data_IF_814914485271
#
_entry.id   IF_814914485271
#
_cell.length_a   1.000
_cell.length_b   1.000
_cell.length_c   1.000
_cell.angle_alpha   90.00
_cell.angle_beta   90.00
_cell.angle_gamma   90.00
#
_symmetry.space_group_name_H-M   'P 1'
#
loop_
_entity.id
_entity.type
_entity.pdbx_description
1 polymer ?
#
# COMPACT_ATOMS: atom_id res chain seq x y z
N UNK A 1 2.51 -22.31 71.13
CA UNK A 1 3.32 -21.45 69.84
C UNK A 1 2.67 -22.45 68.62
N UNK A 2 1.64 -21.48 67.88
CA UNK A 2 0.76 -21.79 66.42
C UNK A 2 1.44 -20.95 65.37
N UNK A 3 2.15 -21.64 65.01
CA UNK A 3 3.04 -20.66 63.68
C UNK A 3 1.55 -20.68 63.05
N UNK A 4 1.47 -18.64 62.40
CA UNK A 4 0.23 -18.65 60.94
C UNK A 4 1.10 -18.71 60.36
N UNK A 5 0.88 -19.35 58.97
CA UNK A 5 1.52 -19.00 57.93
C UNK A 5 0.52 -18.36 57.41
N UNK A 6 1.39 -17.14 56.73
CA UNK A 6 0.44 -16.02 56.06
C UNK A 6 1.11 -16.61 54.11
N UNK A 7 -0.05 -16.70 53.74
CA UNK A 7 0.25 -16.72 52.37
C UNK A 7 0.15 -15.42 51.37
N UNK A 8 1.06 -14.51 51.58
CA UNK A 8 1.60 -14.11 50.10
C UNK A 8 0.67 -14.07 48.95
N UNK A 9 -0.09 -13.72 48.90
CA UNK A 9 -0.39 -14.34 47.49
C UNK A 9 0.19 -12.80 46.57
N UNK A 10 1.31 -13.15 45.81
CA UNK A 10 2.18 -12.26 45.12
C UNK A 10 0.99 -12.67 43.82
N UNK A 11 0.19 -11.51 43.67
CA UNK A 11 -0.50 -11.46 42.19
C UNK A 11 0.45 -10.89 41.21
N UNK A 12 1.71 -11.56 40.43
CA UNK A 12 2.37 -11.00 38.64
C UNK A 12 1.18 -10.19 38.29
N UNK A 13 1.16 -9.34 37.92
CA UNK A 13 -0.07 -8.81 37.01
C UNK A 13 1.17 -8.84 36.15
N UNK A 14 0.97 -9.91 34.97
CA UNK A 14 1.34 -10.41 33.82
C UNK A 14 0.71 -9.22 32.98
N UNK A 15 1.40 -7.97 33.21
CA UNK A 15 0.99 -7.27 31.60
C UNK A 15 1.95 -8.02 30.60
N UNK A 16 0.96 -8.64 29.73
CA UNK A 16 0.64 -9.06 28.94
C UNK A 16 1.54 -7.96 27.54
N UNK A 17 3.06 -7.96 27.39
CA UNK A 17 3.53 -7.42 26.67
C UNK A 17 2.85 -7.22 24.94
N UNK A 18 2.07 -6.15 24.95
CA UNK A 18 1.67 -6.06 23.82
C UNK A 18 2.62 -5.36 22.84
N UNK A 19 2.84 -5.93 21.54
CA UNK A 19 3.47 -5.35 20.29
C UNK A 19 2.42 -3.98 19.90
N UNK A 20 1.29 -3.33 19.35
CA UNK A 20 0.65 -2.28 19.27
C UNK A 20 -0.79 -2.56 20.28
N UNK A 21 -0.87 -1.05 20.69
CA UNK A 21 -2.02 -1.18 21.08
C UNK A 21 -3.03 0.10 20.08
N UNK A 22 -4.42 0.24 19.61
CA UNK A 22 -4.32 0.93 18.85
C UNK A 22 -5.87 1.56 19.34
N UNK A 23 -6.20 2.49 19.72
CA UNK A 23 -7.15 2.61 20.62
C UNK A 23 -8.25 4.32 19.28
N UNK A 24 -9.01 3.96 18.99
CA UNK A 24 -9.87 5.08 18.34
C UNK A 24 -11.12 5.58 19.37
N UNK A 25 -10.68 6.43 19.39
CA UNK A 25 -11.53 7.79 19.99
C UNK A 25 -12.30 8.52 19.45
N UNK A 26 -13.96 9.10 19.85
CA UNK A 26 -14.90 10.20 19.20
C UNK A 26 -15.09 10.88 20.11
N UNK A 27 -15.68 11.91 19.81
CA UNK A 27 -16.45 12.89 20.32
C UNK A 27 -17.89 12.72 20.72
N UNK A 28 -18.09 12.33 21.76
CA UNK A 28 -19.82 11.46 22.00
C UNK A 28 -20.74 12.83 21.65
N UNK A 29 -20.15 13.84 22.12
CA UNK A 29 -21.52 15.63 22.40
C UNK A 29 -20.78 16.09 20.54
N UNK A 30 -20.65 15.21 19.44
CA UNK A 30 -20.41 15.79 18.19
C UNK A 30 -21.65 15.08 18.20
N UNK A 31 -22.70 15.95 17.33
CA UNK A 31 -24.27 15.76 17.48
C UNK A 31 -24.78 14.83 16.14
N UNK A 32 -23.85 13.94 15.48
CA UNK A 32 -24.11 13.42 14.04
C UNK A 32 -23.14 12.00 13.98
N UNK A 33 -21.98 11.71 14.58
CA UNK A 33 -21.43 10.72 14.09
C UNK A 33 -20.61 9.45 15.63
N UNK A 34 -21.65 8.25 15.19
CA UNK A 34 -20.48 7.75 15.72
C UNK A 34 -19.41 6.84 14.95
N UNK A 35 -18.34 6.86 15.76
CA UNK A 35 -17.06 5.82 14.64
C UNK A 35 -17.25 4.64 15.57
N UNK A 36 -17.34 3.56 14.31
CA UNK A 36 -16.29 2.18 14.42
C UNK A 36 -15.18 2.20 14.15
N UNK A 37 -14.04 1.32 14.94
CA UNK A 37 -12.96 1.09 14.65
C UNK A 37 -13.22 -0.45 14.30
N UNK A 38 -12.31 -0.35 12.76
CA UNK A 38 -11.71 -1.79 12.11
C UNK A 38 -10.58 -1.89 11.48
N UNK A 39 -10.38 -3.12 12.16
CA UNK A 39 -9.00 -3.53 12.08
C UNK A 39 -9.19 -4.90 11.18
N UNK A 40 -8.01 -4.83 9.68
CA UNK A 40 -8.24 -5.65 8.86
C UNK A 40 -6.77 -6.38 9.17
N UNK A 41 -6.59 -7.67 9.03
CA UNK A 41 -5.77 -8.60 9.89
C UNK A 41 -5.35 -9.42 8.82
N UNK A 42 -4.12 -9.50 8.00
CA UNK A 42 -3.73 -10.65 7.20
C UNK A 42 -2.70 -11.51 8.11
N UNK A 43 -2.85 -12.87 7.46
CA UNK A 43 -2.25 -13.75 8.85
C UNK A 43 -2.69 -15.52 8.19
N UNK A 44 -1.62 -16.27 7.77
CA UNK A 44 -2.05 -17.54 7.35
C UNK A 44 -2.51 -17.20 5.95
N UNK A 45 -2.45 -16.72 5.14
CA UNK A 45 -3.22 -16.74 3.59
C UNK A 45 -4.82 -16.64 3.86
N UNK A 46 -5.07 -15.89 4.90
CA UNK A 46 -6.51 -15.28 5.00
C UNK A 46 -6.52 -13.54 5.52
N UNK A 47 -7.39 -13.20 5.37
CA UNK A 47 -7.63 -11.72 5.80
C UNK A 47 -8.80 -11.83 7.00
N UNK A 48 -9.00 -11.33 7.83
CA UNK A 48 -10.04 -11.02 8.81
C UNK A 48 -10.24 -9.43 9.16
N UNK A 49 -11.86 -9.46 9.05
CA UNK A 49 -11.75 -7.88 9.91
C UNK A 49 -12.38 -8.11 11.58
N UNK A 50 -11.79 -7.42 11.94
CA UNK A 50 -11.82 -7.50 13.75
C UNK A 50 -12.58 -6.40 13.54
N UNK A 51 -13.73 -5.52 14.48
CA UNK A 51 -14.71 -4.92 14.92
C UNK A 51 -14.26 -4.42 16.42
N UNK A 52 -14.09 -2.77 16.60
CA UNK A 52 -13.71 -2.65 17.77
C UNK A 52 -14.90 -2.75 18.77
N UNK A 53 -16.11 -2.52 18.27
CA UNK A 53 -17.60 -2.54 18.93
C UNK A 53 -17.98 -4.03 19.18
N UNK A 54 -16.90 -5.14 18.79
CA UNK A 54 -17.40 -6.81 19.26
C UNK A 54 -16.73 -6.80 20.08
N UNK A 55 -16.64 -7.72 20.91
CA UNK A 55 -15.79 -8.69 21.76
C UNK A 55 -15.26 -9.60 21.66
N UNK A 56 -15.26 -9.82 19.62
CA UNK A 56 -14.56 -10.82 19.25
C UNK A 56 -13.09 -11.05 18.76
N UNK A 57 -12.25 -11.59 19.49
CA UNK A 57 -10.67 -11.50 19.19
C UNK A 57 -10.62 -11.96 17.66
N UNK A 58 -9.43 -12.14 17.21
CA UNK A 58 -9.11 -12.92 15.38
C UNK A 58 -9.22 -14.07 16.06
N UNK A 59 -9.14 -15.03 15.24
CA UNK A 59 -9.41 -16.61 14.82
C UNK A 59 -7.95 -16.93 15.79
N UNK A 60 -6.71 -16.24 15.56
CA UNK A 60 -5.66 -16.96 15.84
C UNK A 60 -5.21 -16.24 17.18
N UNK A 61 -6.18 -15.32 18.18
CA UNK A 61 -6.21 -14.75 19.19
C UNK A 61 -4.77 -13.52 19.41
N UNK A 62 -4.51 -13.46 18.13
CA UNK A 62 -3.48 -12.78 18.53
C UNK A 62 -3.86 -11.13 18.61
N UNK A 63 -5.23 -10.63 18.19
CA UNK A 63 -5.54 -9.26 18.45
C UNK A 63 -6.79 -9.51 18.99
N UNK A 64 -7.14 -9.15 20.35
CA UNK A 64 -8.33 -8.80 21.25
C UNK A 64 -8.47 -7.74 21.72
N UNK A 65 -10.08 -7.15 21.22
CA UNK A 65 -10.59 -6.21 21.59
C UNK A 65 -11.00 -6.01 23.11
N UNK A 66 -11.28 -4.40 23.18
CA UNK A 66 -11.63 -3.91 24.57
C UNK A 66 -11.94 -2.41 24.54
N UNK A 67 -13.54 -2.42 25.46
CA UNK A 67 -14.38 -1.45 24.95
C UNK A 67 -14.03 -0.75 26.28
N UNK A 68 -13.88 0.61 26.15
CA UNK A 68 -13.70 1.41 27.54
C UNK A 68 -15.37 1.69 27.76
N UNK A 69 -15.49 1.92 28.73
CA UNK A 69 -16.87 2.26 30.11
C UNK A 69 -17.88 3.11 29.39
N UNK A 70 -17.16 4.56 28.82
CA UNK A 70 -17.57 5.27 28.20
C UNK A 70 -18.20 5.46 27.32
N UNK A 71 -18.17 4.28 26.00
CA UNK A 71 -18.83 4.11 24.95
C UNK A 71 -17.78 4.96 23.89
N UNK A 72 -17.34 6.13 23.99
CA UNK A 72 -16.47 6.91 23.31
C UNK A 72 -15.16 6.33 22.45
N UNK A 73 -14.47 4.98 23.18
CA UNK A 73 -13.42 4.55 22.18
C UNK A 73 -13.50 3.13 22.23
N UNK A 74 -12.88 2.68 21.08
CA UNK A 74 -12.71 1.20 20.69
C UNK A 74 -11.13 0.88 21.34
N UNK A 75 -10.59 -0.29 21.29
CA UNK A 75 -9.53 -0.64 21.44
C UNK A 75 -9.21 -2.06 20.86
N UNK A 76 -7.78 -1.74 20.28
CA UNK A 76 -7.42 -3.21 19.57
C UNK A 76 -6.46 -3.48 20.29
N UNK A 77 -5.60 -4.71 21.02
CA UNK A 77 -4.29 -4.81 21.51
C UNK A 77 -3.45 -6.23 20.49
N UNK A 78 -2.93 -5.93 20.10
CA UNK A 78 -2.10 -6.72 18.90
C UNK A 78 -0.31 -7.22 19.63
N UNK A 79 -0.81 -8.76 20.05
CA UNK A 79 0.67 -9.11 21.07
C UNK A 79 1.63 -9.68 19.75
N UNK A 80 1.68 -9.56 18.69
CA UNK A 80 2.14 -10.17 17.46
C UNK A 80 2.04 -9.23 16.23
N UNK A 81 3.15 -8.38 15.89
CA UNK A 81 3.02 -7.44 14.97
C UNK A 81 4.34 -8.08 13.93
N UNK A 82 5.06 -8.49 14.21
CA UNK A 82 6.08 -8.96 13.13
C UNK A 82 5.80 -10.02 12.24
N UNK A 83 6.08 -10.02 11.31
CA UNK A 83 5.74 -10.51 9.48
C UNK A 83 4.31 -10.80 9.16
N UNK A 84 3.69 -9.80 10.24
CA UNK A 84 1.98 -9.24 9.48
C UNK A 84 1.82 -8.20 9.28
N UNK A 85 0.81 -7.95 8.69
CA UNK A 85 -0.33 -6.79 8.08
C UNK A 85 -1.65 -6.54 8.75
N UNK A 86 -1.37 -5.31 9.21
CA UNK A 86 -3.09 -4.71 9.84
C UNK A 86 -3.09 -3.10 9.18
N UNK A 87 -4.18 -3.65 8.70
CA UNK A 87 -4.89 -2.17 8.00
C UNK A 87 -5.82 -1.54 9.21
N UNK A 88 -5.96 -0.37 9.69
CA UNK A 88 -6.42 0.54 10.94
C UNK A 88 -7.30 1.32 10.04
N UNK A 89 -8.57 1.24 10.34
CA UNK A 89 -9.45 2.18 9.62
C UNK A 89 -10.96 2.51 10.53
N UNK A 90 -11.14 3.64 10.46
CA UNK A 90 -12.42 3.87 11.61
C UNK A 90 -13.40 4.39 10.21
N UNK A 91 -15.19 3.72 10.98
CA UNK A 91 -16.21 4.01 9.56
C UNK A 91 -17.35 4.77 11.01
N UNK A 92 -18.15 5.44 9.64
CA UNK A 92 -19.13 5.98 9.98
C UNK A 92 -20.24 4.74 9.89
N UNK A 93 -20.76 3.97 10.68
CA UNK A 93 -21.25 2.82 10.40
C UNK A 93 -22.88 2.63 10.94
N UNK A 94 -23.77 3.84 11.70
CA UNK A 94 -24.75 4.07 11.15
C UNK A 94 -25.33 4.23 10.21
N UNK A 95 -24.66 4.79 9.10
CA UNK A 95 -25.36 5.79 7.65
C UNK A 95 -25.59 4.43 6.94
N UNK A 96 -27.24 4.59 6.02
CA UNK A 96 -27.29 4.16 5.70
C UNK A 96 -27.32 5.00 4.27
N UNK A 97 -25.93 4.56 3.23
CA UNK A 97 -25.57 4.79 2.35
C UNK A 97 -26.88 5.75 1.16
N UNK A 98 -27.45 4.89 1.11
CA UNK A 98 -28.70 4.82 -0.13
C UNK A 98 -29.83 6.13 0.06
N UNK A 99 -29.97 6.65 1.47
CA UNK A 99 -30.08 7.30 2.02
C UNK A 99 -29.56 8.58 2.75
N UNK A 100 -28.19 9.25 2.13
CA UNK A 100 -27.46 9.86 3.10
C UNK A 100 -27.84 11.45 1.99
N UNK A 101 -27.16 12.06 2.69
CA UNK A 101 -27.11 13.82 1.81
C UNK A 101 -25.59 14.22 2.11
N UNK A 102 -25.62 15.04 1.14
CA UNK A 102 -23.87 15.51 1.33
C UNK A 102 -23.61 16.08 2.81
N UNK A 103 -24.39 16.61 3.62
CA UNK A 103 -23.89 16.72 4.75
C UNK A 103 -23.81 15.20 5.52
N UNK A 104 -24.27 14.56 5.21
CA UNK A 104 -24.60 12.78 6.33
C UNK A 104 -22.51 12.58 5.81
N UNK A 105 -21.93 12.53 4.80
CA UNK A 105 -20.77 12.86 4.56
C UNK A 105 -19.86 13.35 5.12
N UNK A 106 -20.34 14.35 5.68
CA UNK A 106 -19.15 15.32 6.85
C UNK A 106 -19.63 14.77 8.29
N UNK A 107 -20.36 13.71 8.62
CA UNK A 107 -20.61 13.19 9.89
C UNK A 107 -19.39 12.52 10.58
N UNK A 108 -18.84 11.99 9.98
CA UNK A 108 -17.11 11.01 10.12
C UNK A 108 -16.55 11.97 10.96
N UNK A 109 -15.99 13.07 9.52
CA UNK A 109 -15.30 14.01 9.83
C UNK A 109 -15.47 14.99 11.10
N UNK A 110 -16.64 15.19 11.42
CA UNK A 110 -17.50 15.96 12.39
C UNK A 110 -17.38 15.29 13.83
N UNK A 111 -17.61 14.03 14.25
CA UNK A 111 -17.21 13.06 15.11
C UNK A 111 -15.58 13.57 15.83
N UNK A 112 -14.76 13.94 15.23
CA UNK A 112 -13.54 14.25 15.72
C UNK A 112 -12.53 13.33 16.10
N UNK A 113 -12.79 11.96 15.49
CA UNK A 113 -12.35 10.54 15.46
C UNK A 113 -11.06 10.57 15.31
N UNK A 114 -10.53 10.09 15.85
CA UNK A 114 -8.72 9.62 15.71
C UNK A 114 -8.28 8.55 16.48
N UNK A 115 -7.24 8.27 15.68
CA UNK A 115 -6.55 6.65 16.10
C UNK A 115 -5.58 7.40 17.17
N UNK A 116 -5.05 6.82 18.38
CA UNK A 116 -3.71 6.74 18.71
C UNK A 116 -3.19 5.30 19.06
N UNK A 117 -2.17 5.64 18.33
CA UNK A 117 -1.18 4.01 17.98
C UNK A 117 -0.32 3.93 18.99
N UNK A 118 -0.10 3.14 20.15
CA UNK A 118 1.13 2.67 21.01
C UNK A 118 2.18 1.76 20.27
N UNK A 119 3.08 2.12 19.99
CA UNK A 119 3.91 1.15 18.86
C UNK A 119 4.72 1.09 20.28
N UNK A 120 4.90 -0.19 20.73
CA UNK A 120 5.54 -0.48 22.41
C UNK A 120 7.07 -1.38 21.48
N UNK A 121 7.03 -2.05 20.52
CA UNK A 121 8.25 -2.92 19.77
C UNK A 121 8.99 -1.79 19.67
N UNK A 122 8.86 -0.42 18.93
CA UNK A 122 10.00 0.89 18.49
C UNK A 122 9.51 1.33 19.48
N UNK A 123 9.01 1.77 20.95
CA UNK A 123 9.17 2.49 21.77
C UNK A 123 8.71 4.31 21.05
N UNK A 124 7.11 4.17 20.61
CA UNK A 124 6.71 5.24 19.77
C UNK A 124 5.25 5.60 19.86
N UNK A 125 4.77 6.96 20.03
CA UNK A 125 3.39 6.70 19.85
C UNK A 125 3.12 8.09 18.81
N UNK A 126 1.30 7.52 17.98
CA UNK A 126 1.01 8.27 16.96
C UNK A 126 -0.33 8.75 17.20
N UNK A 127 -0.98 9.66 16.67
CA UNK A 127 -1.65 10.59 16.60
C UNK A 127 -2.47 10.78 15.08
N UNK A 128 -3.74 9.95 14.64
CA UNK A 128 -4.00 10.28 13.38
C UNK A 128 -5.37 10.63 13.86
N UNK A 129 -5.47 11.60 13.17
CA UNK A 129 -6.83 12.51 12.56
C UNK A 129 -7.45 12.53 11.69
N UNK A 130 -8.73 12.25 11.85
CA UNK A 130 -9.57 12.51 10.61
C UNK A 130 -9.38 14.01 9.60
N UNK A 131 -9.13 14.01 8.49
CA UNK A 131 -9.26 15.43 7.85
C UNK A 131 -10.51 16.34 8.25
N UNK A 132 -10.40 17.43 8.67
CA UNK A 132 -11.15 18.53 9.00
C UNK A 132 -11.98 18.78 7.64
N UNK A 133 -13.49 19.03 7.99
CA UNK A 133 -14.90 19.12 6.41
C UNK A 133 -14.39 18.05 5.22
N UNK A 134 -14.03 16.58 6.00
CA UNK A 134 -13.87 16.22 4.46
C UNK A 134 -15.09 14.92 4.50
N UNK A 135 -15.88 14.80 3.54
CA UNK A 135 -16.75 14.14 3.20
C UNK A 135 -16.05 12.61 3.08
N UNK A 136 -16.83 11.67 3.33
CA UNK A 136 -16.54 10.26 3.82
C UNK A 136 -17.00 9.51 4.58
N UNK A 137 -17.57 8.23 4.33
CA UNK A 137 -18.36 7.11 5.31
C UNK A 137 -16.68 5.84 5.91
N UNK A 138 -15.34 5.91 5.52
CA UNK A 138 -14.37 5.74 6.29
C UNK A 138 -13.29 6.41 5.93
N UNK A 139 -12.30 6.28 6.75
CA UNK A 139 -11.37 6.48 7.02
C UNK A 139 -10.16 6.10 7.33
N UNK A 140 -9.23 5.55 6.37
CA UNK A 140 -7.93 4.35 6.60
C UNK A 140 -6.94 5.90 7.29
N UNK A 141 -6.77 4.86 8.87
CA UNK A 141 -5.70 5.75 8.90
C UNK A 141 -3.75 5.55 9.55
N UNK A 142 -3.88 4.09 8.67
CA UNK A 142 -2.89 3.63 8.49
C UNK A 142 -2.76 2.00 8.50
N UNK A 143 -1.01 1.77 8.37
CA UNK A 143 -1.26 0.07 9.18
C UNK A 143 0.14 -0.37 9.52
N UNK A 144 -0.39 -1.06 10.30
CA UNK A 144 0.89 -2.28 10.84
C UNK A 144 1.75 -2.72 10.16
N UNK A 145 3.00 -2.99 9.81
CA UNK A 145 3.57 -3.92 8.45
C UNK A 145 5.02 -4.31 9.22
N UNK A 146 5.04 -5.82 9.62
CA UNK A 146 6.40 -5.94 9.73
C UNK A 146 6.63 -5.53 11.37
N UNK A 147 5.72 -4.99 11.93
CA UNK A 147 6.00 -4.62 13.23
C UNK A 147 6.32 -3.18 13.15
N UNK A 148 6.03 -2.67 11.75
CA UNK A 148 6.22 -0.79 11.98
C UNK A 148 4.92 -0.47 11.92
N UNK A 149 4.30 1.14 12.12
CA UNK A 149 3.34 1.32 11.92
C UNK A 149 3.68 2.85 10.72
N UNK A 150 3.02 2.73 9.75
CA UNK A 150 2.62 3.50 8.42
C UNK A 150 1.45 4.14 8.22
N UNK A 151 1.85 5.78 8.18
CA UNK A 151 0.45 6.56 8.48
C UNK A 151 -0.10 6.58 7.28
N UNK A 152 -1.40 6.87 6.98
CA UNK A 152 -1.84 7.04 5.26
C UNK A 152 -3.48 7.93 5.94
N UNK A 153 -3.60 8.74 4.99
CA UNK A 153 -4.35 9.85 5.17
C UNK A 153 -5.64 9.87 4.29
N UNK A 154 -6.51 8.34 3.93
CA UNK A 154 -7.09 8.30 3.29
C UNK A 154 -8.67 8.27 3.63
N UNK A 155 -9.28 9.00 3.30
CA UNK A 155 -11.25 9.34 2.95
C UNK A 155 -11.92 8.73 2.07
N UNK A 156 -13.19 8.00 2.18
CA UNK A 156 -13.42 7.03 1.11
C UNK A 156 -14.63 7.33 1.10
N UNK A 157 -15.84 7.92 0.44
CA UNK A 157 -16.62 7.90 -0.02
C UNK A 157 -17.57 6.64 1.11
N UNK A 158 -17.63 4.97 0.53
CA UNK A 158 -17.89 4.21 0.73
C UNK A 158 -17.12 2.92 1.24
N UNK A 159 -17.25 1.92 1.70
CA UNK A 159 -16.75 0.87 2.66
C UNK A 159 -16.44 -0.33 0.95
N UNK A 160 -17.21 -0.42 0.69
CA UNK A 160 -16.53 -1.19 -0.41
C UNK A 160 -16.62 -0.89 -1.95
N UNK A 161 -15.37 0.17 -2.16
CA UNK A 161 -15.15 1.02 -3.39
C UNK A 161 -13.69 0.87 -3.62
N UNK A 162 -13.90 0.64 -4.75
CA UNK A 162 -12.67 0.67 -5.84
C UNK A 162 -12.22 2.10 -5.87
N UNK A 163 -11.07 2.59 -5.42
CA UNK A 163 -10.44 3.83 -6.36
C UNK A 163 -9.37 3.60 -6.84
N UNK A 164 -9.46 4.21 -8.07
CA UNK A 164 -7.67 4.75 -8.67
C UNK A 164 -7.67 5.95 -9.00
N UNK A 165 -6.47 6.23 -8.85
CA UNK A 165 -5.79 7.64 -9.67
C UNK A 165 -4.68 6.73 -10.61
N UNK A 166 -5.13 7.18 -11.84
CA UNK A 166 -4.36 7.22 -13.23
C UNK A 166 -3.55 8.66 -13.49
N UNK A 167 -2.16 7.92 -13.72
CA UNK A 167 -1.26 9.10 -14.03
C UNK A 167 -0.12 8.70 -15.53
N UNK A 168 0.02 9.63 -16.19
CA UNK A 168 1.26 9.63 -17.09
C UNK A 168 2.65 8.99 -16.64
N UNK A 169 3.06 7.69 -16.95
CA UNK A 169 3.84 7.06 -16.35
C UNK A 169 5.53 7.90 -17.20
N UNK A 170 5.14 8.77 -17.96
CA UNK A 170 6.60 9.75 -18.81
C UNK A 170 6.64 11.26 -18.31
N UNK A 171 5.33 11.64 -17.47
CA UNK A 171 5.55 12.68 -17.13
C UNK A 171 4.99 13.08 -15.57
N UNK A 172 4.26 11.89 -14.66
CA UNK A 172 3.82 12.04 -13.18
C UNK A 172 2.49 13.09 -13.30
N UNK A 173 1.88 13.73 -14.35
CA UNK A 173 0.58 13.41 -14.30
C UNK A 173 -0.59 13.17 -14.29
N UNK A 174 -1.34 13.56 -13.27
CA UNK A 174 -2.62 12.91 -13.80
C UNK A 174 -3.22 12.60 -15.06
N UNK A 175 -4.07 11.60 -15.45
CA UNK A 175 -4.71 11.82 -17.01
C UNK A 175 -6.26 11.58 -16.49
N UNK A 176 -6.99 12.88 -16.91
CA UNK A 176 -8.47 12.71 -17.15
C UNK A 176 -8.82 11.62 -18.59
N UNK A 177 -9.82 11.30 -18.39
CA UNK A 177 -10.75 10.65 -19.50
C UNK A 177 -9.59 9.47 -19.96
N UNK A 178 -9.26 8.87 -19.30
CA UNK A 178 -9.04 7.11 -19.38
C UNK A 178 -10.60 6.12 -18.97
N UNK A 179 -10.74 5.42 -20.20
CA UNK A 179 -11.43 5.15 -20.35
C UNK A 179 -11.34 3.63 -19.38
N UNK A 180 -12.06 3.04 -18.30
CA UNK A 180 -12.00 2.21 -17.43
C UNK A 180 -12.91 1.10 -17.65
N UNK A 181 -12.95 -0.54 -17.32
CA UNK A 181 -13.80 -1.51 -17.94
C UNK A 181 -13.24 -2.33 -16.83
N UNK A 182 -13.87 -2.50 -15.61
CA UNK A 182 -13.96 -3.66 -14.74
C UNK A 182 -14.50 -4.83 -14.86
N UNK A 183 -14.06 -6.08 -14.89
CA UNK A 183 -14.32 -7.32 -15.90
C UNK A 183 -14.32 -8.48 -14.46
N UNK A 184 -15.24 -8.93 -14.01
CA UNK A 184 -15.08 -9.74 -12.93
C UNK A 184 -14.33 -11.05 -13.39
N UNK A 185 -13.25 -11.96 -13.19
CA UNK A 185 -12.50 -13.01 -13.76
C UNK A 185 -12.91 -13.89 -13.73
N UNK A 186 -14.01 -14.60 -12.92
CA UNK A 186 -14.59 -15.61 -12.91
C UNK A 186 -15.59 -16.01 -14.29
N UNK A 187 -15.82 -14.98 -14.75
CA UNK A 187 -17.20 -14.92 -15.55
C UNK A 187 -17.25 -14.07 -17.00
N UNK A 188 -16.27 -12.89 -16.84
CA UNK A 188 -15.67 -12.57 -18.04
C UNK A 188 -16.46 -11.47 -18.26
N UNK A 189 -17.85 -10.95 -16.82
CA UNK A 189 -19.06 -10.11 -17.30
C UNK A 189 -17.97 -8.65 -17.25
N UNK A 190 -18.83 -7.96 -16.84
CA UNK A 190 -18.27 -6.29 -17.00
C UNK A 190 -19.47 -5.91 -16.08
N UNK A 191 -18.71 -5.76 -14.47
CA UNK A 191 -19.08 -5.91 -13.65
C UNK A 191 -19.47 -3.70 -13.22
N UNK A 192 -18.23 -2.63 -14.00
CA UNK A 192 -18.39 -1.38 -14.04
C UNK A 192 -17.77 -0.75 -15.38
N UNK A 193 -18.09 0.46 -15.56
CA UNK A 193 -17.28 0.80 -16.71
C UNK A 193 -17.39 2.44 -15.82
N UNK A 194 -16.55 2.93 -16.50
CA UNK A 194 -16.26 5.13 -16.72
C UNK A 194 -15.41 5.56 -17.03
N UNK A 195 -14.86 6.67 -16.77
CA UNK A 195 -14.19 7.21 -17.22
C UNK A 195 -13.26 8.01 -16.26
N UNK A 196 -12.08 8.23 -15.97
CA UNK A 196 -11.43 9.22 -14.98
C UNK A 196 -11.63 10.61 -15.18
N UNK A 197 -12.34 11.16 -13.73
CA UNK A 197 -12.48 12.69 -13.89
C UNK A 197 -11.13 13.97 -14.29
N UNK A 198 -11.51 15.19 -14.30
CA UNK A 198 -10.47 15.96 -14.67
C UNK A 198 -8.73 15.53 -13.57
N UNK A 199 -9.35 14.99 -12.22
CA UNK A 199 -7.81 15.04 -11.34
C UNK A 199 -7.20 13.61 -11.53
N UNK A 200 -7.61 12.73 -12.99
CA UNK A 200 -7.12 11.08 -13.01
C UNK A 200 -7.91 10.18 -12.17
N UNK A 201 -9.08 10.27 -11.46
CA UNK A 201 -9.40 9.89 -10.47
C UNK A 201 -10.60 8.85 -11.09
N UNK A 202 -10.77 7.56 -10.70
CA UNK A 202 -11.79 6.69 -10.43
C UNK A 202 -12.67 6.24 -9.76
N UNK A 203 -13.60 6.06 -9.38
CA UNK A 203 -14.00 5.49 -8.06
C UNK A 203 -15.38 4.55 -8.42
N UNK A 204 -15.50 3.54 -7.76
CA UNK A 204 -16.51 2.37 -8.60
C UNK A 204 -16.78 1.81 -6.76
N UNK A 205 -18.11 0.75 -6.75
CA UNK A 205 -18.69 0.46 -5.81
C UNK A 205 -18.82 -0.94 -6.52
N UNK A 206 -18.34 -1.66 -5.84
CA UNK A 206 -18.19 -3.30 -6.24
C UNK A 206 -18.50 -4.81 -5.23
N UNK A 207 -19.11 -5.30 -5.77
CA UNK A 207 -19.16 -6.71 -4.43
C UNK A 207 -17.79 -7.45 -4.19
N UNK A 208 -17.97 -8.45 -3.42
CA UNK A 208 -16.71 -8.68 -3.10
C UNK A 208 -16.68 -9.66 -4.29
N UNK A 209 -15.12 -10.13 -4.64
CA UNK A 209 -14.73 -10.96 -5.74
C UNK A 209 -13.48 -10.43 -6.68
N UNK A 210 -12.83 -11.39 -7.13
CA UNK A 210 -11.55 -11.11 -8.15
C UNK A 210 -12.01 -10.31 -9.59
N UNK A 211 -11.07 -9.38 -9.93
CA UNK A 211 -11.59 -8.54 -10.86
C UNK A 211 -10.22 -7.89 -11.67
N UNK A 212 -10.70 -7.90 -12.95
CA UNK A 212 -9.42 -7.29 -13.80
C UNK A 212 -9.84 -5.59 -14.33
N UNK A 213 -9.48 -4.98 -14.04
CA UNK A 213 -9.47 -3.14 -15.15
C UNK A 213 -8.59 -3.36 -15.81
N UNK A 214 -9.36 -2.93 -16.71
CA UNK A 214 -8.50 -2.47 -18.12
C UNK A 214 -8.40 -0.92 -18.37
N UNK A 215 -7.52 -0.08 -18.16
CA UNK A 215 -7.33 1.05 -18.73
C UNK A 215 -7.22 1.18 -20.30
N UNK A 216 -7.74 2.25 -20.72
CA UNK A 216 -7.64 2.58 -22.60
C UNK A 216 -7.71 4.48 -22.31
N UNK A 217 -6.48 4.86 -23.11
CA UNK A 217 -6.82 6.10 -23.75
C UNK A 217 -5.80 6.32 -25.02
N UNK A 218 -6.26 6.98 -25.68
CA UNK A 218 -5.47 7.11 -27.23
C UNK A 218 -4.20 7.92 -26.83
N UNK A 219 -3.39 7.68 -27.78
CA UNK A 219 -1.94 7.99 -27.57
C UNK A 219 -1.19 6.68 -26.31
N UNK A 220 -1.73 6.48 -25.16
CA UNK A 220 -1.44 5.07 -24.08
C UNK A 220 -1.73 3.47 -24.78
N UNK A 221 -0.40 3.33 -24.01
CA UNK A 221 -0.68 1.38 -24.11
C UNK A 221 -1.95 1.21 -23.31
N UNK A 222 -2.67 0.65 -23.68
CA UNK A 222 -3.14 -0.60 -22.77
C UNK A 222 -2.68 -1.04 -21.60
N UNK A 223 -3.85 -0.92 -21.32
CA UNK A 223 -2.69 -1.74 -19.29
C UNK A 223 -4.11 -2.57 -18.78
N UNK A 224 -3.97 -3.12 -17.98
CA UNK A 224 -4.49 -4.07 -17.45
C UNK A 224 -4.18 -4.43 -15.60
N UNK A 225 -4.86 -4.62 -14.81
CA UNK A 225 -4.55 -4.80 -13.30
C UNK A 225 -5.64 -5.64 -13.16
N UNK A 226 -4.99 -6.74 -11.86
CA UNK A 226 -6.04 -7.73 -11.19
C UNK A 226 -6.23 -7.53 -9.89
N UNK A 227 -7.38 -7.03 -9.51
CA UNK A 227 -7.43 -6.77 -7.90
C UNK A 227 -8.04 -7.79 -7.33
N UNK A 228 -8.72 -7.63 -6.09
CA UNK A 228 -9.64 -8.16 -5.55
C UNK A 228 -10.18 -7.59 -4.34
N UNK A 229 -11.57 -7.34 -4.56
CA UNK A 229 -12.46 -6.98 -2.90
C UNK A 229 -12.12 -8.23 -2.33
N UNK A 230 -11.98 -8.22 -1.16
CA UNK A 230 -12.29 -9.08 -0.35
C UNK A 230 -13.60 -9.50 0.68
N UNK A 231 -13.67 -9.88 1.47
CA UNK A 231 -15.00 -10.18 2.08
C UNK A 231 -15.31 -9.47 3.44
N UNK A 232 -14.32 -8.59 3.62
CA UNK A 232 -14.31 -7.54 4.57
C UNK A 232 -14.89 -6.03 4.45
N UNK A 233 -15.36 -5.82 3.33
CA UNK A 233 -16.02 -5.01 2.68
C UNK A 233 -15.55 -3.53 2.86
N UNK A 234 -13.75 -3.45 2.71
CA UNK A 234 -13.09 -2.41 2.93
C UNK A 234 -12.51 -2.02 1.43
N UNK A 235 -12.10 -0.82 1.34
CA UNK A 235 -11.77 0.34 0.24
C UNK A 235 -10.55 -0.36 -0.43
N UNK A 236 -10.16 -0.33 -1.92
CA UNK A 236 -9.05 -0.77 -2.31
C UNK A 236 -8.80 0.49 -2.78
N UNK A 237 -7.31 0.92 -2.48
CA UNK A 237 -7.11 2.48 -3.34
C UNK A 237 -5.76 1.97 -4.04
N UNK A 238 -5.36 2.51 -5.30
CA UNK A 238 -4.19 2.36 -6.17
C UNK A 238 -3.67 3.50 -7.41
N UNK A 239 -2.73 3.57 -7.48
CA UNK A 239 -2.18 4.32 -8.00
C UNK A 239 -1.84 3.89 -9.29
N UNK A 240 -2.13 4.35 -10.39
CA UNK A 240 -1.85 3.25 -11.79
C UNK A 240 -0.74 4.06 -12.98
N UNK A 241 0.12 3.84 -13.15
CA UNK A 241 0.71 4.51 -14.40
C UNK A 241 0.36 3.94 -15.56
N UNK A 242 -0.24 4.83 -16.64
CA UNK A 242 -0.41 4.84 -18.12
C UNK A 242 1.11 4.64 -18.71
N UNK A 243 1.38 4.33 -19.31
CA UNK A 243 2.75 4.56 -20.31
C UNK A 243 2.02 5.45 -21.75
N UNK A 244 2.24 6.12 -22.36
CA UNK A 244 2.55 6.52 -23.63
C UNK A 244 3.12 5.60 -24.65
N UNK A 245 2.32 5.01 -25.80
CA UNK A 245 3.07 5.16 -26.81
C UNK A 245 4.43 5.49 -26.59
N UNK A 246 5.19 4.12 -26.93
CA UNK A 246 6.98 4.44 -26.62
C UNK A 246 7.62 3.06 -27.59
N UNK A 247 8.86 2.84 -28.31
CA UNK A 247 9.58 2.30 -29.22
C UNK A 247 10.34 1.68 -28.48
N UNK A 248 10.97 2.58 -27.52
CA UNK A 248 11.84 2.02 -26.17
C UNK A 248 11.64 1.72 -25.13
N UNK A 249 12.64 1.45 -24.19
CA UNK A 249 11.84 0.34 -23.15
C UNK A 249 11.23 1.41 -22.12
N UNK A 250 10.50 1.42 -21.68
CA UNK A 250 10.18 1.69 -20.20
C UNK A 250 9.85 1.06 -19.04
N UNK A 251 9.98 1.28 -18.04
CA UNK A 251 10.45 0.41 -16.71
C UNK A 251 9.06 1.22 -15.68
N UNK A 252 8.15 0.55 -15.56
CA UNK A 252 7.29 1.21 -14.87
C UNK A 252 6.99 0.58 -13.01
N UNK A 253 7.75 0.99 -11.88
CA UNK A 253 7.06 0.21 -10.98
C UNK A 253 6.21 1.35 -9.94
N UNK A 254 5.39 0.45 -9.42
CA UNK A 254 4.12 0.78 -8.51
C UNK A 254 4.20 0.03 -7.49
N UNK A 255 3.39 0.12 -6.70
CA UNK A 255 3.30 -0.54 -5.00
C UNK A 255 2.11 0.35 -4.45
N UNK A 256 1.79 -0.54 -3.28
CA UNK A 256 0.94 0.07 -2.54
C UNK A 256 0.78 0.93 -1.74
N UNK A 257 0.33 1.64 -0.41
CA UNK A 257 0.93 3.13 0.08
C UNK A 257 1.94 2.49 1.31
N UNK A 258 2.36 0.90 1.32
CA UNK A 258 3.68 0.88 2.00
C UNK A 258 4.40 -0.04 1.32
N UNK A 259 6.24 -0.39 1.71
CA UNK A 259 6.58 0.82 2.36
C UNK A 259 5.86 2.25 1.85
N UNK A 260 6.63 3.60 2.53
CA UNK A 260 5.96 5.13 1.74
C UNK A 260 6.84 5.40 0.42
N UNK A 261 8.13 4.55 0.59
CA UNK A 261 9.43 4.70 -0.48
C UNK A 261 9.91 3.59 -1.08
N UNK A 262 10.07 3.53 -2.64
CA UNK A 262 10.60 2.60 -2.98
C UNK A 262 11.20 3.03 -4.08
N UNK A 263 12.82 2.72 -4.05
CA UNK A 263 13.53 3.01 -5.30
C UNK A 263 13.86 2.20 -6.53
N UNK A 264 13.68 2.96 -7.74
CA UNK A 264 14.00 2.27 -8.88
C UNK A 264 15.36 2.30 -9.18
N UNK A 265 16.06 1.24 -9.07
CA UNK A 265 17.61 1.26 -9.41
C UNK A 265 18.00 0.72 -11.15
N UNK A 266 19.01 1.18 -11.82
CA UNK A 266 19.05 0.69 -13.07
C UNK A 266 20.79 0.89 -13.19
N UNK A 267 21.10 -0.59 -13.43
CA UNK A 267 22.61 -0.18 -13.94
C UNK A 267 22.97 -0.65 -15.58
N UNK A 268 24.25 -0.79 -16.03
CA UNK A 268 24.32 -0.53 -17.32
C UNK A 268 25.63 -0.36 -18.35
N UNK A 269 26.02 -0.62 -18.94
CA UNK A 269 27.08 0.23 -19.27
C UNK A 269 27.63 1.21 -19.93
N UNK A 270 28.52 1.93 -20.04
CA UNK A 270 28.73 3.56 -20.31
C UNK A 270 29.37 3.29 -21.68
N UNK A 271 28.93 3.82 -22.75
CA UNK A 271 29.20 4.47 -24.16
C UNK A 271 30.51 4.26 -24.35
N UNK A 272 31.64 5.51 -23.40
CA UNK A 272 33.19 5.33 -23.10
C UNK A 272 33.59 3.97 -22.52
N UNK A 273 33.20 3.41 -22.04
CA UNK A 273 33.39 1.92 -21.17
C UNK A 273 33.56 2.59 -19.81
N UNK A 274 33.62 1.20 -19.13
CA UNK A 274 32.45 1.17 -17.15
C UNK A 274 31.25 0.89 -17.64
N UNK A 275 30.45 1.19 -16.37
CA UNK A 275 29.27 0.58 -16.04
C UNK A 275 28.47 1.97 -15.29
N UNK A 276 27.14 2.67 -15.28
CA UNK A 276 26.78 3.32 -14.58
C UNK A 276 25.67 2.86 -13.62
N UNK A 277 25.02 3.78 -12.47
CA UNK A 277 24.15 3.16 -11.91
C UNK A 277 23.34 4.68 -11.79
N UNK A 278 21.74 4.27 -11.87
CA UNK A 278 21.13 5.28 -11.85
C UNK A 278 20.28 5.25 -10.71
N UNK A 279 19.99 6.14 -9.73
CA UNK A 279 18.65 6.36 -8.86
C UNK A 279 18.67 7.38 -7.89
N UNK A 280 17.28 7.80 -7.31
CA UNK A 280 17.06 8.97 -7.30
C UNK A 280 18.10 10.19 -6.63
N UNK A 281 19.52 10.18 -6.10
CA UNK A 281 20.28 10.72 -5.71
C UNK A 281 21.43 10.82 -7.05
N UNK A 282 21.49 10.08 -7.81
CA UNK A 282 22.45 9.98 -9.19
C UNK A 282 21.71 9.86 -10.47
N UNK A 283 21.25 10.87 -10.91
CA UNK A 283 20.20 10.75 -12.37
C UNK A 283 21.32 11.63 -13.01
N UNK A 284 22.78 10.84 -12.94
CA UNK A 284 23.78 11.15 -14.26
C UNK A 284 23.21 10.86 -15.69
N UNK A 285 23.00 12.26 -16.60
CA UNK A 285 22.67 12.18 -17.73
C UNK A 285 23.97 11.52 -18.62
N UNK A 286 23.38 10.68 -19.43
CA UNK A 286 24.10 9.10 -20.05
C UNK A 286 23.99 9.57 -21.74
N UNK A 287 24.63 10.16 -22.42
CA UNK A 287 24.37 10.63 -23.89
C UNK A 287 24.20 11.92 -23.48
N UNK A 288 23.94 12.70 -22.63
CA UNK A 288 23.11 13.59 -22.66
C UNK A 288 21.71 13.84 -22.31
N UNK A 289 21.15 12.28 -22.54
CA UNK A 289 19.47 11.91 -22.26
C UNK A 289 19.76 11.70 -20.57
N UNK A 290 18.08 12.32 -19.72
CA UNK A 290 18.04 11.63 -18.46
C UNK A 290 17.15 10.03 -18.54
N UNK A 291 17.44 9.19 -17.69
CA UNK A 291 17.16 7.76 -17.74
C UNK A 291 15.64 8.02 -16.52
N UNK A 292 15.21 8.88 -15.69
CA UNK A 292 14.81 9.24 -14.79
C UNK A 292 13.44 9.61 -15.40
N UNK A 293 12.16 9.40 -15.59
CA UNK A 293 11.79 10.32 -15.75
C UNK A 293 10.38 10.64 -14.70
N UNK A 294 10.34 9.60 -13.98
CA UNK A 294 9.45 9.99 -12.53
C UNK A 294 10.46 9.53 -11.38
N UNK A 295 10.67 10.26 -10.35
CA UNK A 295 11.24 9.81 -8.79
C UNK A 295 9.96 10.69 -8.10
N UNK A 296 9.02 9.61 -7.61
CA UNK A 296 8.08 10.04 -6.65
C UNK A 296 8.53 8.95 -5.18
N UNK A 297 8.51 10.29 -4.19
CA UNK A 297 9.30 10.14 -2.63
C UNK A 297 7.58 9.44 -1.77
N UNK A 298 6.77 9.66 -2.56
CA UNK A 298 5.61 9.20 -1.96
C UNK A 298 4.90 8.21 -2.18
N UNK A 299 4.52 7.37 -1.35
CA UNK A 299 3.24 6.06 -1.27
C UNK A 299 3.03 6.00 -2.25
N UNK A 300 2.20 5.54 -3.18
CA UNK A 300 1.59 4.39 -3.75
C UNK A 300 3.07 4.14 -5.65
N UNK A 301 3.66 4.73 -5.62
CA UNK A 301 4.46 5.29 -6.87
C UNK A 301 4.00 6.07 -7.85
N UNK A 302 4.05 5.99 -9.23
CA UNK A 302 5.15 5.24 -9.45
C UNK A 302 6.57 6.26 -9.87
N UNK A 303 7.51 4.84 -9.69
CA UNK A 303 8.61 5.36 -10.34
C UNK A 303 9.04 4.90 -11.39
N UNK A 304 9.66 5.70 -12.74
CA UNK A 304 9.74 5.22 -14.12
C UNK A 304 10.78 5.41 -14.81
N UNK A 305 11.27 4.89 -15.16
CA UNK A 305 12.47 4.84 -15.62
C UNK A 305 12.56 4.35 -17.54
N UNK A 306 13.26 5.36 -18.74
CA UNK A 306 12.80 4.98 -20.03
C UNK A 306 14.64 4.60 -20.29
N UNK A 307 14.64 4.02 -20.80
CA UNK A 307 15.89 3.06 -21.60
C UNK A 307 15.96 3.35 -22.77
N UNK A 308 17.52 4.26 -23.17
CA UNK A 308 17.29 4.25 -24.18
C UNK A 308 18.67 3.40 -24.99
N UNK A 309 19.47 2.76 -24.54
CA UNK A 309 20.39 1.84 -24.24
C UNK A 309 21.81 2.31 -25.01
N UNK A 310 22.33 2.67 -24.44
CA UNK A 310 23.47 4.23 -24.54
C UNK A 310 24.68 2.99 -24.82
N UNK A 311 24.76 1.76 -24.70
CA UNK A 311 25.77 1.18 -24.79
C UNK A 311 25.07 -0.51 -24.90
N UNK A 312 25.94 -0.80 -25.79
CA UNK A 312 25.92 -2.45 -25.76
C UNK A 312 26.62 -3.61 -24.72
N UNK A 313 25.48 -4.20 -23.60
CA UNK A 313 25.72 -4.74 -22.67
C UNK A 313 24.07 -5.12 -22.11
N UNK A 314 24.88 -5.38 -20.86
CA UNK A 314 24.08 -5.74 -19.57
C UNK A 314 23.16 -4.92 -19.09
N UNK A 315 21.97 -4.92 -19.01
CA UNK A 315 21.40 -3.80 -18.41
C UNK A 315 20.53 -4.53 -17.01
N UNK A 316 20.16 -4.45 -15.79
CA UNK A 316 20.51 -4.66 -14.44
C UNK A 316 19.20 -3.90 -14.14
N UNK A 317 17.92 -3.98 -13.67
CA UNK A 317 17.24 -3.24 -12.55
C UNK A 317 16.30 -4.10 -11.53
N UNK A 318 16.85 -2.89 -10.55
CA UNK A 318 16.45 -3.78 -8.59
C UNK A 318 15.29 -2.14 -8.71
N UNK A 319 14.47 -3.11 -7.03
CA UNK A 319 13.74 -2.05 -6.45
C UNK A 319 14.24 -2.26 -5.24
N UNK A 320 14.40 -1.19 -4.63
CA UNK A 320 15.37 -0.70 -3.16
C UNK A 320 14.14 -0.17 -2.38
N UNK A 321 13.89 -0.79 -0.99
CA UNK A 321 13.10 -0.15 -0.38
C UNK A 321 13.94 0.98 0.68
N UNK A 322 13.66 1.47 0.46
CA UNK A 322 14.30 3.28 0.35
C UNK A 322 14.03 3.66 2.37
N UNK A 323 12.88 3.60 2.26
CA UNK A 323 12.42 4.04 3.67
C UNK A 323 12.55 2.61 4.75
N UNK A 324 12.60 1.32 4.60
CA UNK A 324 13.56 0.10 5.40
C UNK A 324 15.29 -0.04 4.61
N UNK A 325 15.76 1.17 4.37
CA UNK A 325 16.67 0.67 3.90
C UNK A 325 18.38 0.31 4.89
N UNK A 326 17.93 0.71 5.60
CA UNK A 326 19.22 0.59 7.21
C UNK A 326 18.28 -0.99 7.80
N UNK A 327 17.34 -1.35 7.55
CA UNK A 327 16.62 -2.58 8.53
C UNK A 327 17.10 -3.84 7.22
N UNK A 328 17.65 -4.76 7.93
CA UNK A 328 17.69 -5.60 6.79
C UNK A 328 16.85 -7.18 7.94
N UNK A 329 16.48 -7.92 6.83
CA UNK A 329 15.37 -8.80 7.23
C UNK A 329 14.43 -8.77 7.45
N UNK A 330 13.75 -7.56 7.05
CA UNK A 330 12.44 -6.72 6.70
C UNK A 330 11.26 -7.55 5.45
N UNK A 331 10.25 -7.80 5.74
CA UNK A 331 9.18 -8.28 5.06
C UNK A 331 8.25 -7.35 4.12
N UNK A 332 8.74 -5.73 4.65
CA UNK A 332 8.07 -4.70 3.65
C UNK A 332 7.74 -4.90 2.50
N UNK A 333 9.20 -4.85 1.93
CA UNK A 333 9.07 -5.12 0.11
C UNK A 333 8.49 -6.26 -0.48
N UNK A 334 8.24 -7.34 0.42
CA UNK A 334 6.90 -8.16 -0.26
C UNK A 334 5.82 -7.75 -0.17
N UNK A 335 5.63 -7.55 1.48
CA UNK A 335 4.37 -7.14 1.42
C UNK A 335 3.71 -5.62 0.60
N UNK A 336 4.79 -4.90 -0.37
CA UNK A 336 4.27 -3.60 -0.20
C UNK A 336 3.09 -3.89 -1.65
N UNK A 337 2.78 -4.98 -2.37
CA UNK A 337 2.17 -5.25 -3.30
C UNK A 337 3.30 -4.32 -4.98
N UNK A 338 4.45 -4.57 -4.56
CA UNK A 338 4.93 -3.79 -5.51
C UNK A 338 4.87 -5.14 -6.92
N UNK A 339 4.82 -3.96 -7.96
CA UNK A 339 4.60 -4.46 -9.29
C UNK A 339 5.91 -3.77 -10.31
N UNK A 340 6.31 -4.38 -10.82
CA UNK A 340 7.31 -3.81 -12.60
C UNK A 340 6.76 -4.24 -13.65
N UNK A 341 6.42 -3.07 -14.31
CA UNK A 341 5.79 -3.39 -15.79
C UNK A 341 6.66 -2.90 -17.06
N UNK A 342 6.93 -3.84 -17.80
CA UNK A 342 8.05 -3.39 -18.86
C UNK A 342 7.91 -3.33 -20.22
N UNK A 343 7.76 -1.80 -20.73
CA UNK A 343 7.12 -1.46 -21.98
C UNK A 343 7.66 -1.10 -22.75
N UNK A 344 7.70 -1.98 -24.22
CA UNK A 344 8.40 -1.56 -25.35
C UNK A 344 7.79 -1.57 -26.54
N UNK A 345 7.72 -1.20 -27.86
CA UNK A 345 7.65 -1.37 -29.02
C UNK A 345 5.85 -1.47 -29.01
N UNK A 346 5.08 -0.15 -28.01
CA UNK A 346 3.89 0.24 -28.04
C UNK A 346 3.13 -1.06 -27.61
N UNK A 347 4.20 -2.15 -26.66
CA UNK A 347 3.33 -3.30 -25.81
C UNK A 347 4.06 -3.69 -24.68
N UNK A 348 3.53 -4.22 -23.91
CA UNK A 348 3.76 -4.62 -22.19
C UNK A 348 4.23 -6.14 -22.95
N UNK A 349 5.89 -6.27 -22.14
CA UNK A 349 7.13 -7.38 -22.62
C UNK A 349 6.67 -8.29 -21.49
N UNK A 350 6.63 -7.46 -20.56
CA UNK A 350 6.89 -8.28 -18.66
C UNK A 350 5.84 -7.43 -18.01
N UNK A 351 5.64 -8.36 -17.09
CA UNK A 351 5.31 -8.49 -15.87
C UNK A 351 6.10 -9.09 -14.81
N UNK A 352 6.51 -8.33 -13.26
CA UNK A 352 6.75 -8.76 -12.06
C UNK A 352 6.48 -7.97 -10.89
N UNK A 353 5.91 -9.29 -10.30
CA UNK A 353 5.32 -8.94 -8.94
C UNK A 353 6.75 -9.27 -7.55
N UNK A 354 6.67 -8.50 -6.58
CA UNK A 354 7.54 -8.41 -5.36
C UNK A 354 7.48 -9.87 -4.95
N UNK A 355 8.43 -11.03 -5.04
CA UNK A 355 8.16 -12.06 -4.55
C UNK A 355 7.58 -12.41 -2.90
N UNK A 356 6.86 -12.44 -2.57
CA UNK A 356 5.76 -13.08 -1.36
C UNK A 356 6.00 -13.35 -0.03
N UNK A 357 5.80 -12.67 0.66
CA UNK A 357 6.88 -13.19 1.92
C UNK A 357 8.65 -13.99 2.00
N UNK A 358 8.64 -13.27 1.49
CA UNK A 358 10.35 -13.04 1.14
C UNK A 358 11.36 -11.79 2.09
N UNK A 359 12.41 -11.98 2.75
CA UNK A 359 12.93 -11.05 3.37
C UNK A 359 14.05 -10.81 2.70
N UNK A 360 14.01 -9.45 3.08
CA UNK A 360 14.86 -8.62 1.95
C UNK A 360 14.21 -6.97 1.84
N UNK A 361 15.15 -6.05 1.89
CA UNK A 361 14.98 -4.73 1.52
C UNK A 361 15.39 -4.43 0.00
N UNK A 362 15.99 -5.08 -0.86
CA UNK A 362 16.38 -5.20 -2.67
C UNK A 362 15.81 -6.22 -2.67
N UNK A 363 15.03 -5.57 -4.14
CA UNK A 363 14.49 -6.68 -5.47
C UNK A 363 15.18 -6.75 -6.58
N UNK A 364 16.14 -7.93 -6.65
CA UNK A 364 16.71 -7.83 -7.92
C UNK A 364 15.49 -8.32 -9.41
N UNK A 365 14.87 -7.57 -9.77
CA UNK A 365 13.79 -8.09 -10.43
C UNK A 365 13.76 -8.77 -11.89
N UNK A 366 15.02 -7.75 -12.40
CA UNK A 366 14.94 -8.63 -14.10
C UNK A 366 16.65 -7.95 -14.83
N UNK A 367 17.03 -8.63 -16.02
CA UNK A 367 18.33 -8.14 -16.96
C UNK A 367 17.63 -7.80 -17.76
N UNK A 368 18.23 -7.23 -18.45
CA UNK A 368 18.11 -7.19 -20.37
C UNK A 368 19.29 -7.35 -20.99
N UNK A 369 19.37 -8.62 -21.83
CA UNK A 369 20.74 -8.67 -22.55
C UNK A 369 21.13 -8.51 -23.62
N UNK A 370 22.02 -8.47 -24.12
CA UNK A 370 22.63 -7.69 -25.32
C UNK A 370 21.80 -7.86 -26.57
N UNK A 371 21.00 -9.47 -26.51
CA UNK A 371 20.02 -9.60 -27.71
C UNK A 371 18.96 -9.08 -27.16
N UNK A 372 18.27 -8.03 -26.70
CA UNK A 372 17.40 -7.91 -25.99
C UNK A 372 16.30 -8.26 -25.27
N UNK A 373 16.64 -9.86 -25.28
CA UNK A 373 15.95 -10.51 -24.18
C UNK A 373 15.77 -9.97 -22.28
N UNK A 374 14.35 -10.19 -22.22
CA UNK A 374 14.48 -9.81 -20.65
C UNK A 374 14.06 -10.77 -19.58
N UNK A 375 15.07 -10.90 -19.06
CA UNK A 375 15.74 -12.54 -18.61
C UNK A 375 15.18 -12.12 -16.72
N UNK A 376 13.79 -12.99 -16.36
CA UNK A 376 13.76 -12.56 -14.48
C UNK A 376 14.70 -13.09 -14.07
N UNK A 377 15.08 -12.36 -12.71
CA UNK A 377 15.89 -12.94 -11.66
C UNK A 377 14.80 -13.16 -10.48
N UNK A 378 14.07 -11.98 -10.26
CA UNK A 378 13.30 -12.05 -9.71
C UNK A 378 13.43 -12.37 -7.85
N UNK A 379 14.47 -11.92 -7.04
CA UNK A 379 15.16 -12.42 -6.09
C UNK A 379 15.25 -11.06 -4.64
N UNK A 380 15.10 -11.87 -3.68
CA UNK A 380 15.01 -10.64 -2.63
C UNK A 380 16.81 -10.68 -1.85
N UNK A 381 16.95 -9.41 -1.67
CA UNK A 381 18.60 -9.50 -1.36
C UNK A 381 18.01 -8.57 0.25
N UNK A 382 19.44 -8.27 0.99
CA UNK A 382 19.51 -7.54 2.41
C UNK A 382 20.81 -7.05 1.77
N UNK A 383 20.62 -5.07 1.40
CA UNK A 383 21.96 -4.64 1.75
C UNK A 383 21.35 -3.17 2.33
N UNK A 384 21.97 -2.09 2.35
CA UNK A 384 22.04 -0.81 2.52
C UNK A 384 22.24 0.13 1.34
N UNK A 385 23.18 -0.61 0.25
CA UNK A 385 22.96 -0.28 -0.09
C UNK A 385 23.04 -1.24 -1.97
N UNK A 386 22.24 -0.80 -3.03
CA UNK A 386 21.08 -1.48 -3.95
C UNK A 386 22.83 -1.04 -4.72
N UNK A 387 23.68 -0.83 -5.12
CA UNK A 387 25.18 -0.54 -5.67
C UNK A 387 25.38 -2.09 -6.10
N UNK A 388 25.85 -2.78 -4.50
CA UNK A 388 26.18 -3.91 -4.25
C UNK A 388 25.73 -5.18 -5.18
N UNK A 389 24.29 -5.33 -5.42
CA UNK A 389 23.58 -6.21 -5.82
C UNK A 389 23.52 -6.08 -7.41
N UNK A 390 23.58 -4.77 -7.95
CA UNK A 390 23.57 -4.40 -8.94
C UNK A 390 25.25 -4.48 -9.22
N UNK A 391 25.71 -5.44 -10.01
CA UNK A 391 27.11 -5.53 -10.93
C UNK A 391 26.92 -5.25 -12.17
#
# INVERSE_FOLDING_TARGET
MKSTIIFLMCSVLYLSAYDFKITVQWNEMAMDGEAEALLQYYHDGKVELIRGNSNKPSSDGNVTTNRTLTGNSQEFVIQNAKGRLFNIYIANILMDEDFATEDDFLMLSRSEAMALIEDNLNKKTYQVKLPTNAPGLIFRAGAVVDGFFYNFLEMFAQQRIYNVTMINAATGRLLEDVNVIIKERRTGETSAMGVTSANGYFAEKLDYGKYTAVFAKEGFITAEHNFEMDITELPVSMNFAMTPEIKNYRIVLTWGPYPTDLDAHLAGPMPEGGRFHIWWDQKTLIGGINFLDIDDKDKYGPETITIYKPAAGVYEYAVHNYTARNRANTLDLSLSGARVDVYADNRLQATFIAPQNQRGNVWKVFRIEPNNQIVPVNEMFDDHRSSKILQ
#
